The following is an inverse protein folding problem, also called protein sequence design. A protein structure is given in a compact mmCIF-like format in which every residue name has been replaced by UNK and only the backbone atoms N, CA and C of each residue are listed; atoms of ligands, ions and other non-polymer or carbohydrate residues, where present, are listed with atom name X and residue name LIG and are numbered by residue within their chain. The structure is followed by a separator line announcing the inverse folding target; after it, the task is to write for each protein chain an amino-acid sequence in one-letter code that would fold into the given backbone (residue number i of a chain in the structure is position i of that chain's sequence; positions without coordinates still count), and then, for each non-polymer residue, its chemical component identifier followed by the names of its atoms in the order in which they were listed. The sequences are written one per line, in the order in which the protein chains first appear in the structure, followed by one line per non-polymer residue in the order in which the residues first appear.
data_IF_635970278659
#
_entry.id   IF_635970278659
#
_cell.length_a   1.000
_cell.length_b   1.000
_cell.length_c   1.000
_cell.angle_alpha   90.00
_cell.angle_beta   90.00
_cell.angle_gamma   90.00
#
_symmetry.space_group_name_H-M   'P 1'
#
loop_
_entity.id
_entity.type
_entity.pdbx_description
1 polymer ?
#
# COMPACT_ATOMS: atom_id res chain seq x y z
N UNK A 1 -2.59 -41.10 2.49
CA UNK A 1 -2.40 -40.42 1.48
C UNK A 1 -3.36 -38.92 1.62
N UNK A 2 -2.77 -38.09 1.96
CA UNK A 2 -2.90 -36.63 1.90
C UNK A 2 -2.62 -36.06 0.65
N UNK A 3 -3.78 -36.11 -0.11
CA UNK A 3 -3.96 -35.47 -1.43
C UNK A 3 -3.15 -33.83 -1.44
N UNK A 4 -2.12 -33.86 -1.80
CA UNK A 4 -1.59 -32.56 -2.14
C UNK A 4 -2.22 -31.62 -2.58
N UNK A 5 -3.48 -31.04 -2.09
CA UNK A 5 -4.30 -30.09 -2.73
C UNK A 5 -3.54 -28.27 -2.76
N UNK A 6 -2.77 -28.42 -3.84
CA UNK A 6 -1.69 -27.25 -3.95
C UNK A 6 -2.38 -26.50 -4.96
N UNK A 7 -2.47 -25.32 -4.80
CA UNK A 7 -3.15 -24.61 -5.48
C UNK A 7 -2.31 -22.96 -6.22
N UNK A 8 -2.22 -22.84 -7.43
CA UNK A 8 -0.95 -22.29 -8.07
C UNK A 8 -2.10 -21.07 -8.60
N UNK A 9 -1.92 -20.15 -7.40
CA UNK A 9 -2.25 -18.65 -7.28
C UNK A 9 -1.40 -17.52 -8.45
N UNK A 10 -0.17 -17.28 -8.22
CA UNK A 10 0.47 -16.48 -9.64
C UNK A 10 1.08 -17.72 -10.38
N UNK A 11 1.33 -17.81 -11.51
CA UNK A 11 1.70 -18.26 -12.68
C UNK A 11 3.03 -17.50 -13.64
N UNK A 12 3.62 -17.06 -13.08
CA UNK A 12 5.00 -16.63 -13.45
C UNK A 12 4.77 -15.58 -13.63
N UNK A 13 5.03 -14.35 -12.85
CA UNK A 13 5.09 -13.02 -12.92
C UNK A 13 6.82 -12.25 -13.00
N UNK A 14 6.74 -11.65 -14.52
CA UNK A 14 7.66 -10.95 -14.34
C UNK A 14 7.25 -9.29 -14.68
N UNK A 15 7.49 -8.37 -13.49
CA UNK A 15 7.27 -6.49 -13.47
C UNK A 15 8.35 -6.11 -13.29
N UNK A 16 8.38 -4.82 -13.73
CA UNK A 16 9.50 -3.64 -13.10
C UNK A 16 8.60 -2.13 -13.03
N UNK A 17 8.96 -1.81 -11.82
CA UNK A 17 8.29 -0.65 -10.98
C UNK A 17 9.62 0.38 -10.56
N UNK A 18 9.77 1.60 -11.49
CA UNK A 18 10.73 2.64 -10.74
C UNK A 18 10.33 3.13 -10.06
N UNK A 19 11.41 3.79 -9.17
CA UNK A 19 11.22 4.21 -7.69
C UNK A 19 10.54 5.81 -8.08
N UNK A 20 9.41 6.29 -7.07
CA UNK A 20 8.63 7.10 -7.41
C UNK A 20 7.45 7.41 -8.36
N UNK A 21 7.08 5.88 -9.01
CA UNK A 21 6.22 5.85 -9.36
C UNK A 21 4.99 5.37 -8.74
N UNK A 22 3.98 5.93 -9.14
CA UNK A 22 2.61 5.52 -8.96
C UNK A 22 1.76 4.64 -9.47
N UNK A 23 2.09 3.18 -9.23
CA UNK A 23 1.32 2.11 -9.88
C UNK A 23 0.39 1.90 -9.28
N UNK A 24 -0.79 1.01 -10.18
CA UNK A 24 -1.74 0.80 -10.17
C UNK A 24 -2.03 -0.84 -10.55
N UNK A 25 -1.82 -1.68 -9.86
CA UNK A 25 -2.44 -2.72 -10.22
C UNK A 25 -3.99 -3.61 -10.05
N UNK A 26 -4.45 -3.55 -11.57
CA UNK A 26 -5.62 -3.68 -11.49
C UNK A 26 -6.42 -5.49 -11.80
N UNK A 27 -7.32 -5.69 -11.66
CA UNK A 27 -7.49 -6.99 -11.52
C UNK A 27 -8.95 -7.53 -11.01
N UNK A 28 -9.60 -8.80 -11.18
CA UNK A 28 -11.05 -9.23 -10.72
C UNK A 28 -10.26 -9.80 -9.53
N UNK A 29 -11.20 -9.77 -8.52
CA UNK A 29 -11.15 -10.55 -6.99
C UNK A 29 -10.70 -11.97 -7.51
N UNK A 30 -9.62 -12.12 -6.76
CA UNK A 30 -8.92 -13.68 -7.25
C UNK A 30 -8.31 -13.66 -8.09
N UNK A 31 -7.70 -13.23 -8.53
CA UNK A 31 -6.46 -12.52 -9.84
C UNK A 31 -5.06 -13.30 -9.50
N UNK A 32 -5.09 -12.92 -8.01
CA UNK A 32 -3.50 -13.30 -7.48
C UNK A 32 -2.85 -11.59 -6.72
N UNK A 33 -3.50 -10.68 -6.69
CA UNK A 33 -3.44 -9.18 -6.65
C UNK A 33 -2.47 -9.48 -5.37
N UNK A 34 -3.57 -9.46 -4.45
CA UNK A 34 -2.94 -9.42 -2.85
C UNK A 34 -1.80 -10.30 -2.55
N UNK A 35 -1.67 -11.43 -3.07
CA UNK A 35 -1.19 -12.81 -3.11
C UNK A 35 0.51 -11.72 -3.55
N UNK A 36 0.38 -11.40 -5.17
CA UNK A 36 1.36 -10.91 -5.93
C UNK A 36 1.97 -9.05 -4.31
N UNK A 37 1.15 -8.58 -3.93
CA UNK A 37 1.31 -7.44 -2.88
C UNK A 37 2.05 -8.06 -1.58
N UNK A 38 1.32 -9.21 -1.15
CA UNK A 38 2.11 -9.74 -0.28
C UNK A 38 3.48 -10.84 -0.61
N UNK A 39 3.75 -10.25 -1.39
CA UNK A 39 5.09 -11.46 -1.90
C UNK A 39 6.40 -10.21 -1.96
N UNK A 40 5.85 -8.84 -2.31
CA UNK A 40 6.57 -7.88 -2.43
C UNK A 40 6.85 -7.40 -1.27
N UNK A 41 5.87 -7.35 -0.69
CA UNK A 41 6.29 -6.72 1.06
C UNK A 41 7.06 -7.81 1.75
N UNK A 42 7.56 -9.11 1.59
CA UNK A 42 8.24 -10.10 2.30
C UNK A 42 7.33 -10.74 3.43
N UNK A 43 5.82 -10.72 3.31
CA UNK A 43 4.74 -11.04 3.82
C UNK A 43 4.38 -12.61 3.25
N UNK A 44 4.64 -13.27 2.64
CA UNK A 44 4.70 -14.26 2.12
C UNK A 44 5.76 -14.61 0.93
N UNK A 45 6.58 -15.55 1.20
CA UNK A 45 7.47 -16.31 0.10
C UNK A 45 6.79 -16.72 -1.30
N UNK A 46 8.08 -16.41 -2.48
CA UNK A 46 7.20 -17.02 -3.46
C UNK A 46 8.06 -18.46 -3.79
N UNK A 47 7.15 -19.37 -3.88
CA UNK A 47 7.93 -20.87 -4.47
C UNK A 47 8.82 -20.48 -5.33
N UNK A 48 9.12 -19.70 -5.78
CA UNK A 48 10.57 -19.37 -7.34
C UNK A 48 10.38 -18.51 -7.55
N UNK A 49 11.75 -17.96 -8.27
CA UNK A 49 11.78 -16.26 -8.70
C UNK A 49 12.81 -15.54 -7.64
N UNK A 50 12.75 -14.44 -8.46
CA UNK A 50 13.63 -13.82 -7.64
C UNK A 50 12.57 -12.45 -7.54
N UNK A 51 13.29 -11.18 -6.58
CA UNK A 51 12.48 -10.33 -5.98
C UNK A 51 13.36 -9.23 -5.61
N UNK A 52 14.02 -8.60 -6.42
CA UNK A 52 15.26 -7.17 -6.03
C UNK A 52 14.62 -5.73 -6.05
N UNK A 53 14.95 -5.41 -4.81
CA UNK A 53 14.32 -4.53 -4.75
C UNK A 53 15.29 -2.93 -4.16
N UNK A 54 15.51 -2.11 -4.82
CA UNK A 54 17.09 -1.18 -4.87
C UNK A 54 17.93 -2.06 -4.77
N UNK A 55 18.04 -2.66 -5.64
CA UNK A 55 19.87 -3.89 -5.64
C UNK A 55 19.55 -4.70 -4.88
N UNK A 56 18.43 -4.87 -3.73
CA UNK A 56 18.55 -5.76 -2.79
C UNK A 56 17.88 -7.14 -2.78
N UNK A 57 18.09 -8.34 -2.90
CA UNK A 57 17.58 -9.78 -3.38
C UNK A 57 16.89 -10.05 -1.87
N UNK A 58 15.05 -10.01 -1.84
CA UNK A 58 14.36 -10.81 -0.87
C UNK A 58 14.22 -11.54 -0.69
N UNK A 59 14.42 -12.42 -1.88
CA UNK A 59 14.05 -14.21 -1.39
C UNK A 59 14.96 -14.47 -0.67
N UNK A 60 16.56 -14.03 -0.40
CA UNK A 60 17.49 -14.99 0.12
C UNK A 60 17.65 -14.15 1.74
N UNK A 61 16.55 -13.09 1.93
CA UNK A 61 16.72 -12.66 2.99
C UNK A 61 15.78 -13.70 4.58
N UNK A 62 17.33 -13.65 5.44
CA UNK A 62 16.37 -14.56 6.48
C UNK A 62 15.19 -14.03 7.15
N UNK A 63 14.23 -14.18 7.96
CA UNK A 63 13.50 -13.72 9.30
C UNK A 63 13.86 -12.53 9.84
N UNK A 64 14.89 -12.42 9.93
CA UNK A 64 15.25 -11.05 10.93
C UNK A 64 15.59 -9.79 9.93
N UNK A 65 16.73 -10.19 8.84
CA UNK A 65 16.50 -9.69 7.74
C UNK A 65 15.42 -8.90 7.54
N UNK A 66 14.06 -9.87 6.55
CA UNK A 66 12.84 -9.52 6.09
C UNK A 66 12.37 -8.65 7.30
N UNK A 67 12.36 -8.87 8.59
CA UNK A 67 11.48 -7.61 9.30
C UNK A 67 12.12 -6.23 9.34
N UNK A 68 14.26 -6.61 9.40
CA UNK A 68 14.36 -5.22 9.24
C UNK A 68 14.21 -4.64 7.67
N UNK A 69 13.86 -4.77 6.82
CA UNK A 69 13.69 -4.37 5.51
C UNK A 69 11.74 -4.21 5.34
N UNK A 70 11.31 -4.79 5.88
CA UNK A 70 9.89 -4.43 5.89
C UNK A 70 9.69 -2.83 6.97
N UNK A 71 10.24 -2.78 8.07
CA UNK A 71 10.61 -1.96 8.88
C UNK A 71 11.19 -0.81 8.81
N UNK A 72 12.28 -0.62 7.73
CA UNK A 72 12.85 0.33 7.50
C UNK A 72 12.00 1.23 5.86
N UNK A 73 11.96 -0.22 4.66
CA UNK A 73 11.52 0.25 3.32
C UNK A 73 10.02 0.14 2.93
N UNK A 74 9.11 -0.43 3.55
CA UNK A 74 8.25 -0.73 3.64
C UNK A 74 7.07 0.12 4.36
N UNK A 75 5.92 0.70 4.04
CA UNK A 75 4.46 1.04 4.06
C UNK A 75 3.53 -0.07 3.75
N UNK A 76 2.69 -0.49 4.56
CA UNK A 76 1.80 -1.80 4.78
C UNK A 76 0.05 -0.90 4.95
N UNK A 77 -0.81 -0.47 3.61
CA UNK A 77 -1.92 0.01 4.07
C UNK A 77 -3.09 -1.28 3.58
N UNK A 78 -3.73 -1.82 4.20
CA UNK A 78 -5.05 -3.11 4.66
C UNK A 78 -5.96 -2.53 4.08
N UNK A 79 -6.75 -3.29 3.83
CA UNK A 79 -8.15 -3.25 3.17
C UNK A 79 -8.76 -3.01 5.06
N UNK A 80 -8.35 -4.13 5.42
CA UNK A 80 -8.73 -3.17 7.06
C UNK A 80 -8.03 -2.96 7.46
N UNK A 81 -8.27 -1.98 8.10
CA UNK A 81 -7.68 -0.54 8.81
C UNK A 81 -6.82 -1.16 9.60
N UNK A 82 -6.77 -2.34 10.47
CA UNK A 82 -5.76 -3.09 11.59
C UNK A 82 -5.26 -2.05 12.53
N UNK A 83 -5.95 -1.06 13.09
CA UNK A 83 -5.29 -0.07 14.33
C UNK A 83 -6.05 -1.18 15.79
N UNK A 84 -4.86 -0.36 16.24
CA UNK A 84 -5.09 -0.97 17.72
C UNK A 84 -5.93 -0.81 18.49
N UNK A 85 -6.98 -1.37 18.94
CA UNK A 85 -8.03 -0.58 19.48
C UNK A 85 -7.99 0.03 20.67
N UNK A 86 -7.34 -0.33 21.79
CA UNK A 86 -6.71 0.44 22.98
C UNK A 86 -6.03 1.60 22.49
N UNK A 87 -5.57 2.04 21.92
CA UNK A 87 -4.19 3.31 21.57
C UNK A 87 -5.11 4.13 20.68
N UNK A 88 -5.16 5.56 21.40
CA UNK A 88 -5.28 6.59 20.16
C UNK A 88 -5.33 6.81 19.16
N UNK A 89 -5.79 7.76 18.23
CA UNK A 89 -5.42 7.97 16.86
C UNK A 89 -3.53 8.58 16.81
N UNK A 90 -3.21 9.32 18.01
CA UNK A 90 -1.81 9.35 17.69
C UNK A 90 -1.15 8.26 18.44
N UNK A 91 -1.46 8.06 19.15
CA UNK A 91 -0.70 6.41 19.91
C UNK A 91 -0.58 5.25 18.53
N UNK A 92 -1.58 5.26 17.63
CA UNK A 92 -1.33 4.01 17.31
C UNK A 92 -0.58 4.56 15.32
N UNK A 93 -0.43 6.48 14.95
CA UNK A 93 0.63 6.72 14.72
C UNK A 93 2.29 6.39 15.19
N UNK A 94 2.04 7.03 16.71
CA UNK A 94 3.43 7.18 17.03
C UNK A 94 3.93 5.45 17.04
N UNK A 95 3.50 4.33 17.50
CA UNK A 95 3.48 2.58 16.65
C UNK A 95 4.74 3.02 16.06
N UNK A 96 4.07 3.38 14.59
CA UNK A 96 5.05 3.60 13.64
C UNK A 96 5.81 4.58 13.66
N UNK A 97 6.05 5.47 14.11
CA UNK A 97 7.30 5.98 14.27
C UNK A 97 8.42 5.58 15.28
N UNK A 98 7.91 4.92 16.05
CA UNK A 98 8.75 4.33 16.87
C UNK A 98 9.73 3.26 16.07
N UNK A 99 9.15 2.62 14.74
CA UNK A 99 9.75 1.59 13.99
C UNK A 99 10.85 2.15 13.20
N UNK A 100 10.78 3.34 13.05
CA UNK A 100 11.77 4.22 12.24
C UNK A 100 12.86 4.94 12.58
N UNK A 101 14.08 4.62 11.73
CA UNK A 101 15.22 5.77 12.20
C UNK A 101 15.24 6.99 11.95
N UNK A 102 14.04 7.40 11.13
CA UNK A 102 13.62 9.05 10.63
C UNK A 102 12.62 8.99 10.17
N UNK A 103 11.28 9.07 11.50
CA UNK A 103 10.14 9.42 11.17
C UNK A 103 9.69 10.37 10.80
N UNK A 104 8.64 10.62 10.13
CA UNK A 104 8.08 12.12 9.91
C UNK A 104 7.27 12.73 10.87
N UNK A 105 7.46 14.01 11.22
CA UNK A 105 6.86 14.39 12.24
C UNK A 105 5.42 14.31 12.17
N UNK A 106 4.71 13.96 13.42
CA UNK A 106 3.70 13.08 13.84
C UNK A 106 2.75 14.32 13.98
N UNK A 107 2.84 15.47 14.44
CA UNK A 107 2.02 17.01 14.60
C UNK A 107 1.84 17.33 13.04
N UNK A 108 2.57 17.41 12.22
CA UNK A 108 2.97 17.87 10.90
C UNK A 108 1.77 16.71 10.06
N UNK A 109 1.98 15.50 10.08
CA UNK A 109 1.32 14.25 9.83
C UNK A 109 -0.17 14.18 10.46
N UNK A 110 -0.45 14.62 11.22
CA UNK A 110 -1.87 14.80 12.26
C UNK A 110 -2.67 15.62 10.88
N UNK A 111 -1.83 16.81 11.35
CA UNK A 111 -2.46 17.65 9.90
C UNK A 111 -2.89 17.75 8.74
N UNK A 112 -1.84 16.62 8.10
CA UNK A 112 -1.93 16.69 6.79
C UNK A 112 -3.43 15.75 6.43
N UNK A 113 -3.14 14.89 7.34
CA UNK A 113 -4.01 13.83 7.47
C UNK A 113 -5.45 14.18 7.82
N UNK A 114 -6.20 15.64 7.98
CA UNK A 114 -7.16 16.28 8.37
C UNK A 114 -7.48 15.28 9.99
N UNK A 115 -7.07 15.04 10.97
CA UNK A 115 -7.36 14.25 12.11
C UNK A 115 -6.67 14.82 13.09
N UNK A 116 -5.58 16.13 13.01
CA UNK A 116 -5.57 16.12 14.55
C UNK A 116 -6.68 16.79 15.59
N UNK A 117 -7.49 17.14 15.09
CA UNK A 117 -8.66 17.51 16.23
C UNK A 117 -8.98 16.17 16.82
N UNK A 118 -8.96 14.90 15.85
CA UNK A 118 -9.19 13.64 16.42
C UNK A 118 -8.37 12.86 16.94
N UNK A 119 -7.02 13.34 17.48
CA UNK A 119 -6.23 12.49 17.88
C UNK A 119 -5.85 11.75 19.20
N UNK A 120 -6.87 12.21 20.04
CA UNK A 120 -6.86 11.54 21.85
C UNK A 120 -8.32 10.67 21.45
N UNK A 121 -8.80 10.41 19.98
CA UNK A 121 -10.19 9.42 20.13
C UNK A 121 -9.50 8.23 19.82
N UNK A 122 -10.04 7.26 20.51
CA UNK A 122 -9.89 5.86 20.15
C UNK A 122 -10.66 4.89 18.86
N UNK A 123 -10.20 3.75 17.74
CA UNK A 123 -11.07 3.19 16.55
C UNK A 123 -11.97 3.66 16.74
N UNK A 124 -12.66 2.95 18.10
CA UNK A 124 -13.51 2.51 18.00
C UNK A 124 -14.91 4.13 17.93
N UNK A 125 -14.33 5.44 17.88
CA UNK A 125 -14.77 6.39 18.25
C UNK A 125 -14.74 7.22 16.30
N UNK A 126 -14.14 6.36 15.93
CA UNK A 126 -13.86 7.67 14.34
C UNK A 126 -14.75 6.78 13.06
N UNK A 127 -14.79 7.44 12.33
CA UNK A 127 -15.42 7.16 11.11
C UNK A 127 -14.47 6.62 9.65
N UNK A 128 -15.01 5.56 9.59
CA UNK A 128 -14.33 4.45 8.42
C UNK A 128 -13.32 5.46 8.18
N UNK A 129 -13.34 6.67 7.21
CA UNK A 129 -12.50 7.29 6.88
C UNK A 129 -11.15 8.04 7.75
N UNK A 130 -11.69 8.09 9.10
CA UNK A 130 -10.53 8.90 9.90
C UNK A 130 -10.21 7.37 10.43
N UNK A 131 -10.52 6.36 9.90
CA UNK A 131 -9.51 5.06 10.52
C UNK A 131 -8.84 4.81 9.63
N UNK A 132 -9.24 5.02 8.22
CA UNK A 132 -8.08 4.85 6.72
C UNK A 132 -7.14 6.14 6.80
N UNK A 133 -7.30 6.84 7.60
CA UNK A 133 -6.72 8.27 7.18
C UNK A 133 -5.32 8.03 8.75
N UNK A 134 -5.74 7.81 9.50
CA UNK A 134 -4.81 6.94 10.87
C UNK A 134 -4.29 5.62 10.24
N UNK A 135 -4.66 4.69 9.97
CA UNK A 135 -4.16 3.43 9.43
C UNK A 135 -2.73 4.27 8.40
N UNK A 136 -3.08 4.95 6.92
CA UNK A 136 -2.19 5.53 6.34
C UNK A 136 -1.18 6.81 7.48
N UNK A 137 -1.59 7.54 8.25
CA UNK A 137 -0.52 8.06 9.36
C UNK A 137 0.58 6.92 9.69
N UNK A 138 -0.10 5.71 10.35
CA UNK A 138 0.89 5.30 10.80
C UNK A 138 2.12 4.18 9.85
N UNK A 139 1.36 3.97 8.48
CA UNK A 139 2.29 3.59 7.36
C UNK A 139 3.07 4.33 6.92
N UNK A 140 2.83 5.89 6.65
CA UNK A 140 3.98 6.47 6.07
C UNK A 140 4.67 7.33 7.32
N UNK A 141 3.95 7.45 8.36
CA UNK A 141 5.23 8.23 9.74
C UNK A 141 6.49 7.69 9.16
N UNK A 142 6.82 6.07 9.22
CA UNK A 142 7.97 5.56 8.96
C UNK A 142 8.61 6.23 8.02
N UNK A 143 8.42 6.93 7.39
CA UNK A 143 9.20 7.56 5.58
C UNK A 143 9.26 6.69 4.68
N UNK A 144 8.62 5.44 4.30
CA UNK A 144 9.25 4.33 3.87
C UNK A 144 9.30 4.68 2.49
N UNK A 145 10.31 4.02 1.56
CA UNK A 145 10.49 4.19 0.13
C UNK A 145 9.59 3.70 -0.69
N UNK A 146 8.89 2.69 -0.27
CA UNK A 146 7.29 1.79 -0.67
C UNK A 146 6.46 1.79 -0.02
N UNK A 147 5.10 2.12 -0.71
CA UNK A 147 4.15 1.96 0.05
C UNK A 147 3.12 1.05 -0.81
N UNK A 148 2.86 -0.05 -0.04
CA UNK A 148 1.82 -0.96 -0.34
C UNK A 148 0.43 -0.86 0.08
N UNK A 149 -0.63 -0.79 -0.92
CA UNK A 149 -2.21 -0.11 -0.56
C UNK A 149 -3.12 -1.46 -1.35
N UNK A 150 -3.38 -1.96 -0.50
CA UNK A 150 -4.79 -3.08 -0.68
C UNK A 150 -5.93 -2.51 -0.72
N UNK A 151 -6.59 -2.53 -1.76
CA UNK A 151 -7.74 -1.48 -1.76
C UNK A 151 -8.57 -0.33 -0.76
N UNK A 152 -7.09 0.49 -0.70
CA UNK A 152 -7.38 1.42 -0.25
C UNK A 152 -8.40 2.53 0.27
N UNK A 153 -9.58 2.59 -0.79
CA UNK A 153 -10.68 2.71 -0.46
C UNK A 153 -12.04 1.99 -0.89
N UNK A 154 -12.02 0.70 -0.76
CA UNK A 154 -12.82 -0.38 -0.98
C UNK A 154 -14.21 -0.30 0.11
N UNK A 155 -14.12 0.15 1.53
CA UNK A 155 -14.92 0.43 2.39
C UNK A 155 -15.58 1.62 2.27
N UNK A 156 -14.96 2.64 1.44
CA UNK A 156 -15.27 3.74 1.95
C UNK A 156 -15.92 4.66 0.50
N UNK A 157 -16.70 5.64 1.28
CA UNK A 157 -17.54 6.71 0.22
C UNK A 157 -17.10 7.12 -0.54
N UNK A 158 -17.38 7.64 -1.79
CA UNK A 158 -16.72 8.62 -2.68
C UNK A 158 -16.13 9.52 -2.25
N UNK A 159 -16.71 10.54 -1.98
CA UNK A 159 -15.55 12.01 -1.40
C UNK A 159 -14.66 11.18 -0.19
N UNK A 160 -14.46 10.49 0.69
CA UNK A 160 -13.77 9.87 1.54
C UNK A 160 -12.60 9.07 0.27
N UNK A 161 -13.01 8.42 -0.23
CA UNK A 161 -12.09 7.22 -1.20
C UNK A 161 -11.29 8.34 -1.86
N UNK A 162 -11.78 9.40 -3.03
CA UNK A 162 -11.37 10.46 -3.28
C UNK A 162 -10.07 11.34 -2.76
N UNK A 163 -10.40 11.43 -1.54
CA UNK A 163 -9.32 12.38 -0.59
C UNK A 163 -8.74 11.57 -0.28
N UNK A 164 -8.79 10.30 0.29
CA UNK A 164 -7.45 9.12 0.62
C UNK A 164 -6.57 9.69 -0.63
N UNK A 165 -6.86 8.86 -1.84
CA UNK A 165 -6.70 8.92 -2.74
C UNK A 165 -5.54 10.02 -3.59
N UNK A 166 -6.11 11.03 -3.40
CA UNK A 166 -5.29 12.47 -3.45
C UNK A 166 -3.89 12.71 -2.48
N UNK A 167 -4.36 12.14 -1.24
CA UNK A 167 -3.54 12.02 -0.16
C UNK A 167 -2.32 11.65 -0.49
N UNK A 168 -2.66 9.68 -1.13
CA UNK A 168 -1.44 9.26 -1.46
C UNK A 168 -0.94 9.70 -2.86
N UNK A 169 -2.00 10.30 -3.98
CA UNK A 169 -1.00 10.37 -4.80
C UNK A 169 0.37 11.76 -4.62
N UNK A 170 0.08 13.02 -3.56
CA UNK A 170 0.40 14.12 -3.34
C UNK A 170 1.90 13.09 -2.53
N UNK A 171 1.29 12.39 -1.74
CA UNK A 171 2.65 11.71 -1.36
C UNK A 171 3.74 10.97 -2.06
N UNK A 172 2.94 10.50 -2.91
CA UNK A 172 4.18 10.00 -4.43
C UNK A 172 5.00 11.22 -4.69
N UNK A 173 3.94 12.64 -5.33
CA UNK A 173 4.95 13.64 -6.14
C UNK A 173 5.17 13.89 -5.36
N UNK A 174 5.19 14.42 -3.96
CA UNK A 174 5.82 15.68 -2.76
C UNK A 174 6.89 14.87 -2.40
N UNK A 175 6.94 13.96 -2.19
CA UNK A 175 7.99 13.32 -0.94
C UNK A 175 8.59 11.95 -1.64
N UNK A 176 8.47 11.60 -2.87
CA UNK A 176 9.42 10.69 -3.45
C UNK A 176 9.04 9.35 -3.72
N UNK A 177 7.89 8.79 -2.84
CA UNK A 177 7.86 7.54 -2.39
C UNK A 177 7.37 6.53 -3.62
N UNK A 178 7.44 5.42 -3.64
CA UNK A 178 6.81 4.71 -4.74
C UNK A 178 5.58 4.21 -4.04
N UNK A 179 4.72 4.10 -4.86
CA UNK A 179 2.59 3.87 -4.20
C UNK A 179 2.51 2.71 -5.19
N UNK A 180 1.74 1.61 -4.98
CA UNK A 180 1.82 0.46 -5.34
C UNK A 180 -0.20 0.44 -4.48
N UNK A 181 -0.65 0.54 -5.51
CA UNK A 181 -1.94 0.11 -5.14
C UNK A 181 -2.49 -1.05 -5.98
N UNK A 182 -3.04 -1.83 -5.39
CA UNK A 182 -4.23 -2.61 -6.05
C UNK A 182 -5.84 -2.58 -5.61
N UNK A 183 -6.29 -3.07 -6.79
CA UNK A 183 -8.04 -2.59 -6.66
C UNK A 183 -8.68 -2.94 -7.60
N UNK A 184 -9.48 -3.15 -7.71
CA UNK A 184 -10.62 -3.70 -8.85
C UNK A 184 -11.52 -2.21 -9.74
N UNK A 185 -10.87 -1.16 -9.18
CA UNK A 185 -11.64 -0.09 -9.87
C UNK A 185 -10.96 0.29 -10.62
N UNK A 186 -10.99 0.00 -12.34
CA UNK A 186 -10.70 0.69 -13.61
C UNK A 186 -10.63 1.90 -13.76
N UNK A 187 -11.58 2.91 -13.09
CA UNK A 187 -11.94 4.24 -13.46
C UNK A 187 -10.08 4.93 -12.55
N UNK A 188 -9.86 4.40 -11.87
CA UNK A 188 -8.16 4.86 -11.43
C UNK A 188 -6.79 4.50 -12.05
N UNK A 189 -7.48 3.68 -13.06
CA UNK A 189 -6.21 3.88 -14.64
C UNK A 189 -5.64 4.93 -14.77
N UNK A 190 -5.72 5.74 -15.18
CA UNK A 190 -5.23 7.20 -15.50
C UNK A 190 -4.82 8.19 -14.87
N UNK A 191 -4.90 8.00 -13.43
CA UNK A 191 -4.20 8.58 -12.30
C UNK A 191 -2.76 7.72 -12.02
N UNK A 192 -2.30 6.53 -12.72
CA UNK A 192 -1.16 5.79 -12.63
C UNK A 192 0.04 5.90 -13.21
N UNK A 193 1.12 6.56 -12.89
CA UNK A 193 2.39 6.16 -13.95
C UNK A 193 2.78 4.93 -14.70
N UNK A 194 2.31 3.56 -13.92
CA UNK A 194 2.22 2.57 -14.35
C UNK A 194 0.98 1.81 -14.13
N UNK A 195 0.23 0.99 -15.29
CA UNK A 195 -0.37 0.55 -15.07
C UNK A 195 -0.36 -1.23 -15.16
N UNK A 196 -0.74 -1.94 -14.16
CA UNK A 196 -0.19 -3.70 -14.46
C UNK A 196 -2.03 -4.74 -14.01
N UNK A 197 -2.41 -4.81 -15.61
CA UNK A 197 -3.75 -5.90 -15.36
C UNK A 197 -2.51 -6.85 -14.90
N UNK A 198 -3.46 -7.70 -13.40
CA UNK A 198 -3.43 -9.10 -13.40
C UNK A 198 -4.65 -9.80 -13.64
N UNK A 199 -4.57 -10.93 -14.10
CA UNK A 199 -5.36 -12.16 -14.61
C UNK A 199 -5.07 -13.11 -14.54
N UNK A 200 -6.05 -14.18 -13.70
CA UNK A 200 -5.81 -16.04 -13.68
C UNK A 200 -3.94 -15.65 -12.71
N UNK A 201 -3.44 -14.80 -12.40
CA UNK A 201 -2.19 -15.30 -11.61
C UNK A 201 -1.40 -14.68 -12.86
N UNK A 202 -1.44 -13.89 -13.76
CA UNK A 202 -0.81 -13.65 -14.56
C UNK A 202 -0.48 -11.93 -14.91
N UNK A 203 0.78 -11.34 -15.63
CA UNK A 203 0.46 -10.19 -15.95
C UNK A 203 -0.09 -10.15 -17.72
N UNK A 204 -1.30 -9.74 -17.49
CA UNK A 204 -2.06 -9.51 -18.47
C UNK A 204 -1.79 -8.14 -20.19
N UNK A 205 -1.42 -7.22 -18.77
CA UNK A 205 -0.94 -6.07 -19.59
C UNK A 205 -0.09 -5.21 -19.23
N UNK A 206 0.81 -4.49 -19.32
CA UNK A 206 1.45 -3.79 -18.39
C UNK A 206 1.57 -2.05 -19.24
N UNK A 207 1.26 -0.77 -19.24
CA UNK A 207 1.69 0.13 -19.50
C UNK A 207 2.33 1.28 -18.60
N UNK A 208 2.68 2.19 -19.31
CA UNK A 208 3.24 3.41 -18.56
C UNK A 208 2.41 4.53 -19.34
N UNK A 209 2.10 5.83 -18.96
CA UNK A 209 1.45 6.29 -18.70
C UNK A 209 2.26 7.73 -18.02
N UNK A 210 2.77 8.26 -19.40
CA UNK A 210 3.50 10.02 -19.16
C UNK A 210 2.66 10.95 -18.52
N UNK A 211 1.72 11.02 -18.99
CA UNK A 211 0.70 11.98 -18.18
C UNK A 211 -0.66 11.77 -17.42
N UNK A 212 -0.25 10.95 -16.50
CA UNK A 212 -1.10 10.72 -14.95
C UNK A 212 -2.00 11.73 -14.88
N UNK A 213 -3.41 11.59 -14.73
CA UNK A 213 -4.22 12.50 -14.62
C UNK A 213 -4.34 12.42 -12.70
N UNK A 214 -4.60 14.16 -12.55
CA UNK A 214 -5.06 13.74 -11.08
C UNK A 214 -6.20 13.12 -10.86
N UNK A 215 -6.16 12.71 -9.28
CA UNK A 215 -7.89 12.46 -9.12
C UNK A 215 -8.65 13.36 -8.91
N UNK A 216 -8.42 14.16 -8.89
CA UNK A 216 -9.62 15.22 -8.58
C UNK A 216 -10.27 15.58 -10.08
N UNK A 217 -10.02 14.96 -11.16
CA UNK A 217 -10.28 14.95 -12.21
C UNK A 217 -10.81 13.55 -12.90
N UNK A 218 -10.99 13.13 -12.03
CA UNK A 218 -10.93 11.29 -12.32
C UNK A 218 -12.86 11.14 -11.48
N UNK A 219 -14.12 10.28 -12.10
CA UNK A 219 -15.12 10.08 -11.46
C UNK A 219 -15.47 8.62 -11.49
N UNK A 220 -15.55 8.03 -10.73
CA UNK A 220 -15.85 6.45 -10.32
C UNK A 220 -17.42 6.28 -9.63
#
# INVERSE_FOLDING_TARGET
GMGDSRIEVLKGIDLEIERGEFCVLLGPSGSGKSTLLNIIGGIDGADSGSITIDGERIEDMTEKKLSLYRRKHLGYIFQMYNLIPNLTVRENIEVGAYLSDKPLDVDELLHTLGIYEHQRKLPNQLSGGQQQRTAIGRAIVKNPDILLCDEPTGALDYNTGKSILKLLQNMCREKGMTVIIITHNQALAPMADRLIHIKNGQVARMESNENPTSIDEIEW
#
